data_IF_153126867078
#
_entry.id   IF_153126867078
#
_cell.length_a   1.000
_cell.length_b   1.000
_cell.length_c   1.000
_cell.angle_alpha   90.00
_cell.angle_beta   90.00
_cell.angle_gamma   90.00
#
_symmetry.space_group_name_H-M   'P 1'
#
loop_
_entity.id
_entity.type
_entity.pdbx_description
1 polymer ?
#
# COMPACT_ATOMS: atom_id res chain seq x y z
N UNK A 1 -9.13 32.44 -17.94
CA UNK A 1 -8.94 31.24 -18.52
C UNK A 1 -7.64 31.18 -18.68
N UNK A 2 -7.69 29.99 -17.03
CA UNK A 2 -6.40 29.81 -17.07
C UNK A 2 -5.86 28.33 -17.21
N UNK A 3 -5.21 27.91 -18.56
CA UNK A 3 -4.89 26.97 -19.28
C UNK A 3 -3.46 26.37 -19.19
N UNK A 4 -3.08 27.23 -18.06
CA UNK A 4 -1.37 26.80 -18.16
C UNK A 4 -1.06 25.62 -16.73
N UNK A 5 -2.56 25.81 -15.99
CA UNK A 5 -1.85 24.96 -14.32
C UNK A 5 -2.32 23.52 -14.63
N UNK A 6 -3.05 23.02 -15.57
CA UNK A 6 -3.75 22.17 -15.62
C UNK A 6 -2.65 20.47 -16.50
N UNK A 7 -1.91 20.72 -16.85
CA UNK A 7 -0.72 20.19 -17.83
C UNK A 7 0.27 19.35 -16.65
N UNK A 8 0.20 18.88 -15.12
CA UNK A 8 1.49 18.23 -14.83
C UNK A 8 0.68 17.45 -13.79
N UNK A 9 -1.15 17.07 -13.70
CA UNK A 9 -1.26 16.51 -12.55
C UNK A 9 -1.11 14.90 -12.22
N UNK A 10 -1.20 14.21 -13.08
CA UNK A 10 -0.04 13.09 -13.42
C UNK A 10 1.29 13.03 -12.80
N UNK A 11 1.88 14.16 -13.63
CA UNK A 11 3.71 13.71 -13.17
C UNK A 11 3.95 14.08 -11.39
N UNK A 12 3.02 15.09 -10.92
CA UNK A 12 3.00 15.54 -9.59
C UNK A 12 2.15 14.30 -8.70
N UNK A 13 1.24 13.62 -9.14
CA UNK A 13 0.73 12.27 -8.45
C UNK A 13 1.30 11.34 -8.36
N UNK A 14 2.15 11.13 -9.43
CA UNK A 14 3.26 9.95 -9.16
C UNK A 14 4.28 10.33 -8.39
N UNK A 15 4.71 11.30 -8.45
CA UNK A 15 6.00 11.86 -7.48
C UNK A 15 5.53 11.83 -6.19
N UNK A 16 4.22 12.23 -5.59
CA UNK A 16 3.47 11.61 -4.50
C UNK A 16 3.29 10.87 -4.04
N UNK A 17 3.40 10.07 -5.36
CA UNK A 17 3.11 8.65 -4.37
C UNK A 17 4.48 7.49 -3.95
N UNK A 18 5.61 8.19 -5.18
CA UNK A 18 6.61 7.62 -5.03
C UNK A 18 7.10 7.98 -3.69
N UNK A 19 6.86 9.46 -3.48
CA UNK A 19 7.36 9.92 -2.07
C UNK A 19 6.63 8.71 -1.34
N UNK A 20 5.44 8.83 -1.14
CA UNK A 20 5.06 7.71 0.03
C UNK A 20 5.66 6.34 0.12
N UNK A 21 5.75 5.69 -1.11
CA UNK A 21 6.31 4.58 -0.86
C UNK A 21 7.83 4.88 -0.36
N UNK A 22 8.68 5.46 -0.58
CA UNK A 22 9.95 5.81 -0.08
C UNK A 22 9.55 6.08 1.82
N UNK A 23 8.52 6.42 1.90
CA UNK A 23 8.65 7.20 3.57
C UNK A 23 8.12 5.81 4.50
N UNK A 24 7.28 5.17 3.33
CA UNK A 24 6.63 3.92 3.97
C UNK A 24 7.78 3.00 4.09
N UNK A 25 9.06 3.02 2.96
CA UNK A 25 10.53 1.83 3.07
C UNK A 25 11.03 2.21 4.11
N UNK A 26 11.37 3.99 4.30
CA UNK A 26 12.27 4.11 5.10
C UNK A 26 11.20 4.20 6.84
N UNK A 27 10.31 3.35 6.92
CA UNK A 27 9.18 3.53 8.65
C UNK A 27 9.07 1.61 7.96
N UNK A 28 9.89 0.73 8.05
CA UNK A 28 9.71 -0.59 8.22
C UNK A 28 9.41 -0.80 9.71
N UNK A 29 9.46 -0.26 10.94
CA UNK A 29 9.03 -0.22 12.36
C UNK A 29 7.18 -0.09 12.07
N UNK A 30 6.71 0.16 11.22
CA UNK A 30 5.23 0.56 10.83
C UNK A 30 4.65 -0.75 10.45
N UNK A 31 3.71 -1.33 10.77
CA UNK A 31 3.51 -2.55 10.67
C UNK A 31 2.64 -2.57 10.08
N UNK A 32 1.99 -3.66 8.74
CA UNK A 32 0.76 -3.44 8.36
C UNK A 32 -0.23 -3.48 8.81
N UNK A 33 -0.49 -4.27 9.84
CA UNK A 33 -1.72 -4.34 11.02
C UNK A 33 -2.20 -3.37 11.37
N UNK A 34 -0.83 -2.43 11.75
CA UNK A 34 -1.56 -1.58 12.08
C UNK A 34 -1.88 -0.18 11.39
N UNK A 35 -1.55 -0.31 10.45
CA UNK A 35 -2.04 0.37 8.90
C UNK A 35 -3.31 0.32 8.79
N UNK A 36 -3.73 -1.01 8.89
CA UNK A 36 -5.09 -1.63 8.02
C UNK A 36 -6.44 -1.24 9.77
N UNK A 37 -5.33 -1.07 11.09
CA UNK A 37 -6.07 -0.97 11.98
C UNK A 37 -6.57 0.65 11.98
N UNK A 38 -5.34 1.22 11.39
CA UNK A 38 -5.65 2.79 11.95
C UNK A 38 -6.58 3.39 10.38
N UNK A 39 -5.73 3.55 9.87
CA UNK A 39 -6.28 3.90 8.32
C UNK A 39 -6.84 2.92 7.66
N UNK A 40 -7.41 1.90 7.48
CA UNK A 40 -8.34 1.18 6.87
C UNK A 40 -7.75 0.11 5.36
N UNK A 41 -5.71 0.87 4.97
CA UNK A 41 -5.08 -0.09 3.89
C UNK A 41 -3.94 0.30 4.61
N UNK A 42 -3.01 -0.68 3.66
CA UNK A 42 -1.23 -0.96 4.07
C UNK A 42 -0.88 -1.15 2.39
N UNK A 43 0.45 -1.59 3.01
CA UNK A 43 1.22 -2.02 1.86
C UNK A 43 0.77 -2.65 0.86
N UNK A 44 0.25 -3.78 1.31
CA UNK A 44 -0.64 -4.73 0.15
C UNK A 44 -1.75 -3.97 -0.78
N UNK A 45 -2.40 -3.11 0.28
CA UNK A 45 -3.52 -2.56 -0.73
C UNK A 45 -2.69 -1.32 -1.81
N UNK A 46 -1.92 -0.51 -1.14
CA UNK A 46 -1.30 -0.05 -2.49
C UNK A 46 -0.55 -1.13 -3.68
N UNK A 47 -0.37 -2.20 -3.16
CA UNK A 47 0.31 -3.31 -4.11
C UNK A 47 -1.13 -3.76 -4.95
N UNK A 48 -2.10 -3.90 -4.36
CA UNK A 48 -3.06 -4.22 -4.98
C UNK A 48 -3.45 -3.37 -6.23
N UNK A 49 -3.59 -1.92 -5.72
CA UNK A 49 -4.17 -1.29 -6.56
C UNK A 49 -3.15 -0.80 -7.34
N UNK A 50 -1.79 -1.09 -7.62
CA UNK A 50 -1.37 -0.50 -8.15
C UNK A 50 -0.67 -1.98 -9.69
N UNK A 51 -1.04 -3.01 -9.28
CA UNK A 51 -1.81 -4.26 -9.98
C UNK A 51 -3.03 -4.02 -10.50
N UNK A 52 -3.85 -3.77 -10.14
CA UNK A 52 -5.12 -2.97 -10.63
C UNK A 52 -5.29 -2.32 -11.75
N UNK A 53 -4.59 -0.99 -11.47
CA UNK A 53 -4.09 0.07 -12.12
C UNK A 53 -3.41 -0.56 -13.73
N UNK A 54 -2.26 -1.41 -13.70
CA UNK A 54 -1.75 -1.84 -14.72
C UNK A 54 -3.12 -2.60 -15.31
N UNK A 55 -3.74 -3.29 -15.01
CA UNK A 55 -4.44 -4.54 -15.52
C UNK A 55 -5.44 -3.47 -16.56
N UNK A 56 -6.13 -2.47 -16.36
CA UNK A 56 -6.69 -1.14 -16.50
C UNK A 56 -5.99 -0.49 -17.86
N UNK A 57 -4.65 -0.56 -17.83
CA UNK A 57 -4.19 -0.84 -19.23
C UNK A 57 -3.56 -1.60 -19.77
N UNK A 58 -4.07 -2.99 -19.77
CA UNK A 58 -3.88 -3.74 -20.55
C UNK A 58 -2.93 -4.62 -20.09
N UNK A 59 -1.53 -4.20 -18.94
CA UNK A 59 -0.48 -4.82 -18.69
C UNK A 59 -0.63 -5.28 -17.60
N UNK A 60 -0.80 -6.75 -18.08
CA UNK A 60 -0.11 -8.11 -16.80
C UNK A 60 0.48 -7.70 -16.07
N UNK A 61 0.55 -7.49 -14.70
CA UNK A 61 1.57 -7.69 -13.24
C UNK A 61 1.25 -8.40 -12.36
N UNK A 62 2.40 -9.15 -11.73
CA UNK A 62 1.87 -10.51 -10.59
C UNK A 62 1.77 -9.90 -9.65
N UNK A 63 1.03 -10.44 -8.56
CA UNK A 63 1.04 -9.58 -7.52
C UNK A 63 2.59 -9.72 -6.67
N UNK A 64 3.35 -10.18 -6.69
CA UNK A 64 4.50 -10.37 -6.30
C UNK A 64 5.74 -9.30 -6.96
N UNK A 65 5.60 -9.55 -8.14
CA UNK A 65 6.22 -7.85 -8.95
C UNK A 65 5.50 -6.48 -8.56
N UNK A 66 4.34 -6.40 -8.20
CA UNK A 66 3.19 -5.00 -7.82
C UNK A 66 3.79 -4.96 -6.48
N UNK A 67 3.88 -6.03 -5.52
CA UNK A 67 4.32 -6.16 -4.03
C UNK A 67 6.15 -5.21 -4.29
N UNK A 68 6.94 -5.89 -4.91
CA UNK A 68 8.39 -5.40 -4.88
C UNK A 68 8.02 -3.64 -5.55
N UNK A 69 7.11 -3.59 -6.33
CA UNK A 69 7.35 -2.39 -6.86
C UNK A 69 6.96 -1.19 -5.48
N UNK A 70 6.22 -1.86 -4.52
CA UNK A 70 5.94 -0.98 -3.06
C UNK A 70 6.74 -1.53 -2.45
N UNK A 71 7.34 -2.25 -1.74
CA UNK A 71 7.98 -2.90 -0.74
C UNK A 71 9.81 -2.78 -0.82
N UNK A 72 9.98 -1.98 -2.49
CA UNK A 72 11.30 -1.82 -2.66
C UNK A 72 12.45 -2.89 -2.93
N UNK A 73 11.71 -4.27 -2.56
CA UNK A 73 12.66 -5.30 -2.69
C UNK A 73 11.73 -6.58 -2.95
N UNK A 74 11.94 -7.89 -3.00
CA UNK A 74 11.48 -8.92 -3.28
C UNK A 74 10.51 -9.02 -1.47
N UNK A 75 8.60 -9.59 -1.59
CA UNK A 75 8.41 -9.09 -0.73
C UNK A 75 8.49 -10.42 0.45
N UNK A 76 9.22 -11.38 -0.02
CA UNK A 76 9.51 -12.96 1.21
C UNK A 76 10.88 -12.10 1.84
N UNK A 77 11.99 -11.54 1.19
CA UNK A 77 12.78 -10.89 1.98
C UNK A 77 12.40 -10.05 3.09
N UNK A 78 11.47 -8.73 2.42
CA UNK A 78 10.78 -7.87 3.82
C UNK A 78 10.35 -7.88 4.09
N UNK A 79 9.87 -9.65 4.63
CA UNK A 79 8.79 -10.37 5.67
C UNK A 79 9.54 -11.06 6.31
N UNK A 80 10.79 -11.46 6.07
CA UNK A 80 11.59 -12.43 6.70
C UNK A 80 12.70 -11.09 7.19
N UNK A 81 12.49 -10.24 6.88
CA UNK A 81 14.02 -9.28 7.49
C UNK A 81 13.09 -8.35 8.77
N UNK A 82 11.73 -7.71 8.36
CA UNK A 82 11.22 -6.82 9.03
C UNK A 82 9.77 -6.85 9.70
N UNK A 83 8.99 -7.73 9.09
CA UNK A 83 7.74 -8.49 9.34
C UNK A 83 7.93 -8.66 10.93
N UNK A 84 6.96 -8.04 11.77
CA UNK A 84 6.89 -8.35 13.36
C UNK A 84 5.70 -9.84 13.51
N UNK A 85 5.44 -10.49 13.68
CA UNK A 85 4.19 -10.81 14.59
C UNK A 85 3.27 -10.20 15.07
N UNK A 86 1.69 -10.38 14.89
CA UNK A 86 1.00 -9.42 15.57
C UNK A 86 0.53 -9.65 16.65
N UNK A 87 0.69 -8.39 17.71
CA UNK A 87 0.06 -8.98 19.39
C UNK A 87 -1.53 -9.05 19.14
N UNK A 88 -1.99 -10.08 20.00
CA UNK A 88 -3.18 -10.58 20.27
C UNK A 88 -4.29 -9.68 20.59
N UNK A 89 -3.72 -8.21 20.84
CA UNK A 89 -4.76 -7.29 20.59
C UNK A 89 -4.65 -6.24 19.02
N UNK A 90 -3.61 -6.42 18.43
CA UNK A 90 -3.47 -5.61 17.38
C UNK A 90 -4.18 -6.93 15.96
N UNK A 91 -4.59 -8.16 16.68
CA UNK A 91 -5.49 -8.98 15.66
C UNK A 91 -6.85 -9.12 16.00
N UNK A 92 -7.47 -8.75 17.51
CA UNK A 92 -8.48 -8.71 17.89
C UNK A 92 -9.19 -7.27 17.09
N UNK A 93 -8.17 -5.78 16.96
CA UNK A 93 -8.99 -5.00 16.45
C UNK A 93 -9.16 -4.74 14.85
N UNK A 94 -8.16 -5.75 14.37
CA UNK A 94 -8.25 -6.36 13.23
C UNK A 94 -9.55 -7.00 12.72
N UNK A 95 -9.66 -7.90 13.27
CA UNK A 95 -11.01 -8.67 13.38
C UNK A 95 -12.69 -7.88 13.68
N UNK A 96 -12.46 -6.63 14.88
CA UNK A 96 -13.59 -6.23 15.38
C UNK A 96 -13.47 -5.06 13.87
N UNK A 97 -13.05 -4.68 13.48
CA UNK A 97 -13.28 -3.50 12.05
C UNK A 97 -13.36 -4.18 10.97
N UNK A 98 -13.22 -5.37 10.76
CA UNK A 98 -13.88 -6.40 9.66
C UNK A 98 -15.41 -6.45 9.52
N UNK A 99 -15.47 -6.96 10.84
CA UNK A 99 -16.78 -7.50 11.54
C UNK A 99 -18.01 -5.88 10.84
N UNK A 100 -17.20 -4.84 11.26
CA UNK A 100 -18.13 -3.53 11.49
C UNK A 100 -18.13 -2.90 10.06
N UNK A 101 -17.39 -3.64 9.21
CA UNK A 101 -17.34 -3.28 7.71
C UNK A 101 -18.37 -3.65 6.67
N UNK A 102 -19.12 -4.82 7.96
CA UNK A 102 -20.66 -5.67 6.83
C UNK A 102 -21.54 -5.02 7.23
N UNK A 103 -21.85 -3.98 7.79
CA UNK A 103 -23.39 -3.17 7.77
C UNK A 103 -23.23 -2.20 6.86
N UNK A 104 -22.90 -2.20 5.73
CA UNK A 104 -23.44 -1.28 4.55
C UNK A 104 -23.82 -2.61 3.67
#
# INVERSE_FOLDING_TARGET
MNTGAYMKQEPIEAAVFRRLLSHLDSRKDVQNIDLMNLAGFCRNCLSKWYAEAAAEQGLALDKEAARERVYGMPYAEWKAQYQTEATAEQVAQFNAGREGSNTD
#
